data_IF_912235040477
#
_entry.id   IF_912235040477
#
_cell.length_a   1.000
_cell.length_b   1.000
_cell.length_c   1.000
_cell.angle_alpha   90.00
_cell.angle_beta   90.00
_cell.angle_gamma   90.00
#
_symmetry.space_group_name_H-M   'P 1'
#
loop_
_entity.id
_entity.type
_entity.pdbx_description
1 polymer ?
#
# COMPACT_ATOMS: atom_id res chain seq x y z
N UNK A 1 -8.61 1.07 -4.93
CA UNK A 1 -7.46 0.10 -5.67
C UNK A 1 -7.70 -1.62 -6.12
N UNK A 2 -8.08 -2.10 -5.04
CA UNK A 2 -9.22 -3.67 -5.08
C UNK A 2 -7.84 -4.98 -5.62
N UNK A 3 -6.88 -4.40 -5.17
CA UNK A 3 -6.15 -5.76 -5.05
C UNK A 3 -6.06 -7.21 -4.64
N UNK A 4 -6.87 -6.97 -3.22
CA UNK A 4 -7.25 -8.09 -2.54
C UNK A 4 -8.62 -7.97 -2.25
N UNK A 5 -9.01 -9.47 -2.01
CA UNK A 5 -10.48 -9.86 -2.13
C UNK A 5 -11.39 -9.53 -0.27
N UNK A 6 -10.37 -9.11 0.68
CA UNK A 6 -11.08 -8.82 1.70
C UNK A 6 -9.07 -9.07 3.02
N UNK A 7 -9.83 -8.78 3.75
CA UNK A 7 -9.12 -8.71 5.21
C UNK A 7 -10.08 -8.72 6.59
N UNK A 8 -9.39 -9.74 7.05
CA UNK A 8 -9.86 -10.22 8.34
C UNK A 8 -8.70 -10.15 9.33
N UNK A 9 -9.51 -9.99 11.09
CA UNK A 9 -8.06 -10.22 11.90
C UNK A 9 -8.73 -11.84 12.25
N UNK A 10 -7.66 -12.25 13.04
CA UNK A 10 -7.28 -13.50 13.82
C UNK A 10 -6.15 -13.75 14.05
N UNK A 11 -5.46 -15.03 14.19
CA UNK A 11 -4.89 -15.16 14.84
C UNK A 11 -3.38 -16.24 14.25
N UNK A 12 -2.44 -16.74 14.28
CA UNK A 12 -1.29 -17.17 13.71
C UNK A 12 -1.94 -18.54 12.94
N UNK A 13 -2.82 -18.89 13.35
CA UNK A 13 -3.75 -19.96 12.89
C UNK A 13 -4.74 -20.40 11.81
N UNK A 14 -5.57 -19.43 12.70
CA UNK A 14 -7.34 -18.93 11.54
C UNK A 14 -6.98 -17.84 11.39
N UNK A 15 -8.28 -16.87 10.43
CA UNK A 15 -8.91 -15.49 11.10
C UNK A 15 -10.29 -15.96 11.69
N UNK A 16 -10.32 -15.12 12.61
CA UNK A 16 -11.44 -14.70 13.62
C UNK A 16 -13.10 -15.41 12.66
N UNK A 17 -13.59 -16.13 13.41
CA UNK A 17 -14.90 -16.25 12.79
C UNK A 17 -16.12 -15.56 13.73
N UNK A 18 -15.73 -15.17 14.58
CA UNK A 18 -16.74 -13.64 15.59
C UNK A 18 -15.23 -12.86 16.24
N UNK A 19 -16.32 -11.62 16.38
CA UNK A 19 -15.18 -10.18 16.91
C UNK A 19 -14.34 -10.82 17.95
N UNK A 20 -13.12 -11.06 18.30
CA UNK A 20 -11.99 -11.20 19.33
C UNK A 20 -11.55 -9.68 19.80
N UNK A 21 -11.52 -8.84 20.51
CA UNK A 21 -10.79 -7.97 21.01
C UNK A 21 -9.40 -8.29 21.32
N UNK A 22 -8.75 -7.27 21.25
CA UNK A 22 -7.14 -7.06 21.06
C UNK A 22 -6.98 -6.24 22.25
N UNK A 23 -6.44 -7.21 23.17
CA UNK A 23 -5.97 -7.08 24.47
C UNK A 23 -4.21 -7.40 24.93
N UNK A 24 -3.74 -6.88 25.60
CA UNK A 24 -2.20 -6.97 25.84
C UNK A 24 -1.80 -8.64 26.25
N UNK A 25 -2.86 -9.24 26.45
CA UNK A 25 -2.74 -10.53 26.80
C UNK A 25 -2.43 -11.48 25.23
N UNK A 26 -3.34 -10.47 24.24
CA UNK A 26 -3.50 -11.60 23.02
C UNK A 26 -2.75 -11.01 21.50
N UNK A 27 -2.09 -9.79 22.41
CA UNK A 27 -1.66 -8.51 20.84
C UNK A 27 -0.51 -9.33 20.01
N UNK A 28 0.23 -10.25 20.98
CA UNK A 28 1.69 -10.79 20.24
C UNK A 28 1.39 -12.44 19.34
N UNK A 29 -0.12 -12.52 19.62
CA UNK A 29 -0.87 -13.86 18.59
C UNK A 29 -1.29 -13.26 17.63
N UNK A 30 -1.95 -12.27 17.75
CA UNK A 30 -3.07 -11.46 16.59
C UNK A 30 -2.13 -11.11 15.56
N UNK A 31 -3.40 -11.56 14.07
CA UNK A 31 -2.69 -11.28 13.15
C UNK A 31 -3.74 -10.46 12.07
N UNK A 32 -3.38 -9.83 10.87
CA UNK A 32 -4.12 -9.37 9.94
C UNK A 32 -3.95 -10.78 8.35
N UNK A 33 -5.59 -11.38 8.14
CA UNK A 33 -5.41 -12.00 7.09
C UNK A 33 -5.30 -11.39 5.82
N UNK A 34 -5.22 -12.27 5.05
CA UNK A 34 -5.44 -11.47 3.84
C UNK A 34 -5.74 -11.94 2.40
N UNK A 35 -6.91 -11.96 1.98
CA UNK A 35 -7.58 -12.94 0.67
C UNK A 35 -7.24 -12.11 -0.66
N UNK A 36 -6.05 -13.07 -1.03
CA UNK A 36 -5.44 -12.32 -2.37
C UNK A 36 -7.12 -12.70 -3.58
N UNK A 37 -6.44 -11.98 -4.55
CA UNK A 37 -7.64 -11.97 -5.65
C UNK A 37 -7.21 -12.11 -6.96
N UNK A 38 -7.63 -13.43 -7.61
CA UNK A 38 -7.12 -13.99 -8.99
C UNK A 38 -8.27 -13.62 -10.12
N UNK A 39 -8.11 -13.76 -11.16
CA UNK A 39 -9.19 -13.16 -12.66
C UNK A 39 -8.60 -13.79 -13.45
N UNK A 40 -9.04 -14.71 -14.71
CA UNK A 40 -8.90 -15.43 -15.50
C UNK A 40 -7.49 -15.98 -15.28
N UNK A 41 -7.44 -16.95 -13.93
CA UNK A 41 -6.11 -17.58 -14.03
C UNK A 41 -4.91 -16.90 -13.53
N UNK A 42 -5.28 -15.41 -13.79
CA UNK A 42 -3.89 -14.49 -12.83
C UNK A 42 -4.35 -13.81 -11.85
N UNK A 43 -3.18 -13.91 -10.92
CA UNK A 43 -3.20 -12.98 -9.80
C UNK A 43 -3.30 -11.62 -10.22
N UNK A 44 -4.52 -11.28 -9.25
CA UNK A 44 -4.46 -9.66 -9.70
C UNK A 44 -3.81 -8.42 -8.79
N UNK A 45 -2.62 -9.06 -7.66
CA UNK A 45 -1.68 -8.47 -7.04
C UNK A 45 -0.45 -9.01 -7.76
N UNK A 46 0.36 -9.04 -8.76
CA UNK A 46 1.59 -9.46 -9.67
C UNK A 46 2.44 -9.10 -8.79
N UNK A 47 3.11 -7.75 -8.57
CA UNK A 47 4.00 -7.59 -7.49
C UNK A 47 3.60 -5.98 -6.75
N UNK A 48 4.37 -6.52 -5.57
CA UNK A 48 4.15 -5.56 -4.40
C UNK A 48 6.02 -4.99 -4.55
N UNK A 49 6.56 -3.63 -4.28
CA UNK A 49 7.89 -3.25 -3.93
C UNK A 49 7.98 -2.22 -3.15
N UNK A 50 8.76 -2.45 -2.01
CA UNK A 50 8.74 -1.17 -1.12
C UNK A 50 10.12 -0.40 -1.87
N UNK A 51 9.60 0.66 -1.46
CA UNK A 51 10.35 2.17 -2.06
C UNK A 51 10.84 2.59 -1.04
N UNK A 52 10.25 3.25 -0.02
CA UNK A 52 10.82 3.82 1.20
C UNK A 52 11.18 2.38 1.90
N UNK A 53 12.50 2.86 2.22
CA UNK A 53 12.94 1.67 3.73
C UNK A 53 13.44 2.24 4.49
N UNK A 54 13.68 1.58 5.47
CA UNK A 54 14.45 1.84 6.74
C UNK A 54 15.64 2.56 6.76
N UNK A 55 16.56 1.96 5.78
CA UNK A 55 18.07 2.26 5.39
C UNK A 55 17.53 3.66 4.74
N UNK A 56 16.99 3.77 3.99
CA UNK A 56 16.64 5.02 3.05
C UNK A 56 15.45 5.46 2.96
N UNK A 57 14.37 6.62 3.66
CA UNK A 57 13.32 6.82 3.78
C UNK A 57 13.46 7.52 2.17
N UNK A 58 12.32 7.59 1.54
CA UNK A 58 11.73 8.64 -0.07
C UNK A 58 10.42 9.20 0.46
N UNK A 59 11.30 10.80 0.19
CA UNK A 59 10.01 11.66 1.00
C UNK A 59 9.47 12.38 -0.24
N UNK A 60 8.36 12.82 -1.04
CA UNK A 60 7.97 13.35 -1.76
C UNK A 60 7.18 14.40 -1.89
N UNK A 61 7.42 15.94 -2.50
CA UNK A 61 6.30 16.77 -2.54
C UNK A 61 5.96 16.85 -3.43
N UNK A 62 4.42 17.61 -3.34
CA UNK A 62 3.11 17.19 -4.89
C UNK A 62 4.14 17.34 -5.73
N UNK A 63 4.32 18.66 -6.05
CA UNK A 63 5.20 18.51 -7.63
C UNK A 63 6.13 17.21 -8.78
N UNK A 64 6.62 16.94 -7.33
CA UNK A 64 7.85 15.47 -7.84
C UNK A 64 6.43 14.33 -8.01
N UNK A 65 5.19 14.07 -6.97
CA UNK A 65 4.88 12.73 -7.01
C UNK A 65 3.83 13.42 -8.91
N UNK A 66 3.43 14.73 -8.84
CA UNK A 66 2.90 14.70 -10.32
C UNK A 66 3.59 14.37 -11.39
N UNK A 67 5.09 14.58 -11.44
CA UNK A 67 6.09 13.76 -12.05
C UNK A 67 5.91 12.16 -12.09
N UNK A 68 5.78 12.33 -10.92
CA UNK A 68 5.75 10.43 -10.57
C UNK A 68 4.19 9.83 -12.04
N UNK A 69 3.22 10.27 -11.46
CA UNK A 69 1.60 10.27 -11.94
C UNK A 69 2.17 10.41 -13.41
N UNK A 70 2.53 11.42 -13.91
CA UNK A 70 2.82 11.29 -15.57
C UNK A 70 3.60 10.35 -16.32
N UNK A 71 4.02 9.66 -15.26
CA UNK A 71 5.27 8.95 -16.00
C UNK A 71 6.80 9.09 -16.33
N UNK A 72 6.72 10.11 -15.76
CA UNK A 72 8.23 10.78 -15.41
C UNK A 72 8.71 10.40 -14.62
N UNK A 73 10.64 10.64 -14.74
CA UNK A 73 11.50 10.21 -13.16
C UNK A 73 11.07 10.90 -12.26
N UNK A 74 11.19 11.01 -11.31
CA UNK A 74 11.18 11.57 -10.72
C UNK A 74 12.42 11.15 -8.98
N UNK A 75 13.26 11.82 -8.57
CA UNK A 75 14.16 11.61 -7.88
C UNK A 75 15.42 10.62 -8.89
N UNK A 76 15.27 9.31 -8.02
CA UNK A 76 15.35 8.02 -8.29
C UNK A 76 14.77 7.18 -8.69
N UNK A 77 12.96 7.56 -8.84
CA UNK A 77 12.33 6.55 -9.07
C UNK A 77 11.68 6.54 -10.56
N UNK A 78 11.92 5.44 -10.74
CA UNK A 78 11.03 5.62 -12.14
C UNK A 78 9.39 6.33 -12.16
N UNK A 79 9.16 6.36 -13.38
CA UNK A 79 7.51 6.61 -13.77
C UNK A 79 6.79 5.67 -13.00
N UNK A 80 5.00 6.05 -12.57
CA UNK A 80 4.77 4.70 -12.88
C UNK A 80 4.07 4.37 -14.02
N UNK A 81 4.34 2.84 -14.00
CA UNK A 81 3.31 2.46 -15.34
C UNK A 81 2.31 2.28 -15.32
N UNK A 82 1.27 1.50 -16.69
CA UNK A 82 0.17 1.73 -16.74
C UNK A 82 -0.74 0.42 -15.55
N UNK A 83 -1.62 0.33 -14.80
CA UNK A 83 -2.08 -0.61 -14.08
C UNK A 83 -1.11 -0.88 -12.73
N UNK A 84 0.19 0.35 -12.80
CA UNK A 84 0.54 0.45 -11.32
C UNK A 84 0.08 1.53 -10.78
N UNK A 85 0.19 1.16 -9.19
CA UNK A 85 -0.17 2.22 -8.06
C UNK A 85 1.03 2.43 -7.22
N UNK A 86 1.02 4.03 -6.96
CA UNK A 86 2.07 4.19 -5.22
C UNK A 86 1.13 4.51 -4.57
N UNK A 87 1.25 3.95 -3.12
CA UNK A 87 0.96 4.24 -1.85
C UNK A 87 2.03 5.01 -1.20
N UNK A 88 1.14 5.94 -0.48
CA UNK A 88 2.21 6.85 0.06
C UNK A 88 1.55 7.16 1.20
N UNK A 89 2.48 7.66 2.42
CA UNK A 89 1.82 7.80 3.75
C UNK A 89 2.05 9.83 4.01
N UNK A 90 0.89 9.76 3.87
CA UNK A 90 0.25 11.45 4.07
C UNK A 90 0.08 11.81 5.59
N UNK A 91 0.04 13.11 5.58
CA UNK A 91 -0.80 13.93 6.74
C UNK A 91 -2.70 13.24 6.69
N UNK A 92 -3.04 12.85 5.65
CA UNK A 92 -4.30 12.19 5.77
C UNK A 92 -4.33 10.55 6.14
N UNK A 93 -3.20 10.22 6.29
CA UNK A 93 -2.59 8.67 6.22
C UNK A 93 -2.35 7.96 5.21
N UNK A 94 -2.37 6.75 5.13
CA UNK A 94 -1.97 6.20 3.71
C UNK A 94 -3.01 6.11 2.40
N UNK A 95 -2.44 7.15 1.50
CA UNK A 95 -3.03 7.43 0.45
C UNK A 95 -2.56 6.56 -0.81
N UNK A 96 -3.48 6.06 -1.56
CA UNK A 96 -2.96 6.28 -3.09
C UNK A 96 -2.07 7.61 -3.76
N UNK A 97 -1.65 7.46 -4.91
CA UNK A 97 -1.16 8.69 -6.05
C UNK A 97 -1.65 9.69 -5.94
N UNK A 98 -2.73 8.88 -6.76
CA UNK A 98 -3.78 10.01 -7.19
C UNK A 98 -4.57 10.77 -6.23
N UNK A 99 -5.41 9.77 -5.32
CA UNK A 99 -6.19 10.40 -3.71
C UNK A 99 -4.94 11.47 -3.06
N UNK A 100 -3.86 11.57 -2.97
CA UNK A 100 -3.38 12.31 -2.49
C UNK A 100 -2.56 13.61 -3.11
N UNK A 101 -2.62 13.27 -4.35
CA UNK A 101 -2.50 14.41 -5.51
C UNK A 101 -3.66 15.44 -5.54
N UNK A 102 -5.08 14.62 -5.24
CA UNK A 102 -6.11 15.24 -5.19
C UNK A 102 -6.26 16.29 -4.15
N UNK A 103 -5.85 15.94 -3.00
CA UNK A 103 -5.83 16.39 -1.64
C UNK A 103 -4.42 17.49 -1.31
N UNK A 104 -3.70 17.32 -2.66
CA UNK A 104 -2.38 18.72 -2.64
C UNK A 104 -1.53 18.10 -1.45
N UNK A 105 -1.32 16.77 -1.27
CA UNK A 105 -0.58 16.13 -0.22
C UNK A 105 1.01 15.60 -0.52
N UNK A 106 1.92 15.84 -0.41
CA UNK A 106 3.15 15.26 -0.25
C UNK A 106 3.17 14.18 0.78
N UNK A 107 3.94 13.30 0.82
CA UNK A 107 4.85 12.33 1.72
C UNK A 107 5.61 11.20 1.20
N UNK A 108 5.48 10.05 2.48
CA UNK A 108 6.82 9.49 2.37
C UNK A 108 5.93 8.16 1.28
N UNK A 109 6.67 7.91 0.23
CA UNK A 109 6.24 7.03 -0.74
C UNK A 109 6.85 5.44 -0.17
N UNK A 110 5.68 4.96 0.48
CA UNK A 110 5.75 3.66 0.99
C UNK A 110 6.29 2.79 -0.10
N UNK A 111 5.30 2.35 -1.07
CA UNK A 111 5.29 0.91 -1.91
C UNK A 111 4.81 1.34 -3.18
N UNK A 112 5.17 0.48 -4.47
CA UNK A 112 4.41 0.39 -5.77
C UNK A 112 4.22 -0.68 -5.47
N UNK A 113 2.63 -0.90 -6.61
CA UNK A 113 2.11 -2.68 -6.67
C UNK A 113 1.36 -2.48 -8.12
N UNK A 114 1.50 -3.89 -8.51
CA UNK A 114 0.86 -4.19 -9.77
C UNK A 114 -0.01 -5.54 -9.93
#
# INVERSE_FOLDING_TARGET
>A
EGFIAGVSRGDHVQPDTDYVPTTPDNIATRRLWLELKYNNDEPVLKKMSAVSKPSKKVVMKVEELQNLAAGNRSQFIKGLQPGEIAILTTNYGVLELRDALEKGAGGELLCRAI
#
